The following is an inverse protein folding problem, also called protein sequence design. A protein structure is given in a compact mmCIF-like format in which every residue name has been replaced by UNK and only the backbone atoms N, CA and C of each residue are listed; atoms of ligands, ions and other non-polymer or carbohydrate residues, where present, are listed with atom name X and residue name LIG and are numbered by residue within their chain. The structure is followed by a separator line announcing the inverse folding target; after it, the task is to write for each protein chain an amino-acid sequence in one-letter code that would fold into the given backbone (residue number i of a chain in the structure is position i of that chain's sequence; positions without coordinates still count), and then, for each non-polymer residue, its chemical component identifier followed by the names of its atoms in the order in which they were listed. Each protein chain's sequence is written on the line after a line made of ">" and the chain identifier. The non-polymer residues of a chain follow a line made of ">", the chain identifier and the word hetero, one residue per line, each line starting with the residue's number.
data_IF_398930767099
#
_entry.id   IF_398930767099
#
_cell.length_a   1.000
_cell.length_b   1.000
_cell.length_c   1.000
_cell.angle_alpha   90.00
_cell.angle_beta   90.00
_cell.angle_gamma   90.00
#
_symmetry.space_group_name_H-M   'P 1'
#
loop_
_entity.id
_entity.type
_entity.pdbx_description
1 polymer ?
#
# COMPACT_ATOMS: atom_id res chain seq x y z
N UNK A 1 13.23 6.86 0.42
CA UNK A 1 12.97 6.64 2.57
C UNK A 1 12.96 5.35 2.98
N UNK A 2 13.45 5.08 4.04
CA UNK A 2 13.62 3.45 4.58
C UNK A 2 12.59 2.87 4.56
N UNK A 3 12.35 1.47 4.77
CA UNK A 3 11.17 0.79 4.90
C UNK A 3 10.13 0.87 6.02
N UNK A 4 11.15 1.38 7.24
CA UNK A 4 10.27 1.92 8.47
C UNK A 4 9.36 2.59 8.02
N UNK A 5 10.31 4.28 7.44
CA UNK A 5 9.52 5.41 6.91
C UNK A 5 8.39 5.35 6.72
N UNK A 6 8.67 4.79 5.43
CA UNK A 6 7.13 4.49 4.57
C UNK A 6 6.29 3.49 5.59
N UNK A 7 6.00 2.50 6.11
CA UNK A 7 5.25 1.84 6.89
C UNK A 7 4.47 2.56 7.84
N UNK A 8 5.31 3.92 8.66
CA UNK A 8 5.08 4.48 9.50
C UNK A 8 4.52 5.87 8.87
N UNK A 9 4.38 5.82 7.62
CA UNK A 9 3.96 6.90 6.44
C UNK A 9 2.11 6.50 6.45
N UNK A 10 2.29 5.10 5.31
CA UNK A 10 1.15 4.21 5.64
C UNK A 10 0.46 4.41 6.86
N UNK A 11 0.66 4.06 7.75
CA UNK A 11 -0.10 3.80 9.07
C UNK A 11 -0.95 5.06 9.47
N UNK A 12 -0.25 6.40 9.16
CA UNK A 12 -0.70 7.51 9.82
C UNK A 12 -1.21 8.13 8.28
N UNK A 13 -0.83 7.35 7.35
CA UNK A 13 -2.45 7.98 6.19
C UNK A 13 -3.74 7.05 6.30
N UNK A 14 -3.74 5.61 6.67
CA UNK A 14 -4.71 4.94 7.38
C UNK A 14 -5.40 5.21 8.51
N UNK A 15 -4.87 5.59 9.67
CA UNK A 15 -4.95 6.07 10.25
C UNK A 15 -5.89 7.79 10.70
N UNK A 16 -5.31 8.19 10.01
CA UNK A 16 -6.28 9.52 9.23
C UNK A 16 -7.36 9.82 8.29
N UNK A 17 -7.31 8.92 7.69
CA UNK A 17 -8.47 8.82 6.73
C UNK A 17 -9.98 8.55 7.39
N UNK A 18 -11.15 9.12 6.61
CA UNK A 18 -12.28 9.02 7.23
C UNK A 18 -12.91 7.21 7.12
N UNK A 19 -13.39 7.53 8.26
CA UNK A 19 -13.71 5.71 8.72
C UNK A 19 -14.75 4.90 7.48
N UNK A 20 -14.93 5.78 6.47
CA UNK A 20 -15.76 5.25 5.55
C UNK A 20 -14.92 4.89 3.90
N UNK A 21 -13.13 5.53 4.20
CA UNK A 21 -12.62 5.67 3.35
C UNK A 21 -11.42 4.78 3.37
N UNK A 22 -11.44 3.94 4.95
CA UNK A 22 -9.97 3.42 5.52
C UNK A 22 -9.22 2.42 4.40
N UNK A 23 -10.47 1.94 3.77
CA UNK A 23 -10.29 0.79 2.84
C UNK A 23 -9.83 1.11 1.46
N UNK A 24 -10.12 2.19 1.16
CA UNK A 24 -9.69 2.97 -0.22
C UNK A 24 -8.24 4.00 -0.03
N UNK A 25 -8.20 4.17 1.28
CA UNK A 25 -7.09 4.32 1.73
C UNK A 25 -5.76 3.39 1.62
N UNK A 26 -5.82 2.44 1.87
CA UNK A 26 -4.90 1.01 2.48
C UNK A 26 -4.86 0.72 0.73
N UNK A 27 -5.50 0.77 0.20
CA UNK A 27 -5.26 0.11 -1.73
C UNK A 27 -4.64 1.74 -1.95
N UNK A 28 -5.02 2.78 -1.76
CA UNK A 28 -4.21 4.10 -2.35
C UNK A 28 -3.00 4.07 -2.03
N UNK A 29 -2.06 3.70 -0.69
CA UNK A 29 -1.25 3.63 0.30
C UNK A 29 -0.46 2.49 -0.65
N UNK A 30 -1.05 1.13 -0.90
CA UNK A 30 -0.12 -0.04 -1.70
C UNK A 30 -0.14 0.52 -3.25
N UNK A 31 -0.61 1.55 -3.93
CA UNK A 31 -0.38 1.83 -5.35
C UNK A 31 0.83 2.70 -5.19
N UNK A 32 1.26 3.43 -3.95
CA UNK A 32 1.46 4.86 -3.63
C UNK A 32 3.68 4.14 -3.49
N UNK A 33 3.33 2.93 -2.91
CA UNK A 33 4.44 2.57 -2.22
C UNK A 33 4.72 1.23 -3.06
N UNK A 34 4.26 0.83 -3.97
CA UNK A 34 4.30 -0.70 -4.96
C UNK A 34 5.77 -0.64 -5.24
N UNK A 35 6.36 0.10 -5.57
CA UNK A 35 7.95 -0.23 -6.26
C UNK A 35 9.00 0.21 -4.95
N UNK A 36 8.54 0.42 -3.73
CA UNK A 36 9.52 0.87 -2.73
C UNK A 36 9.48 -0.59 -1.51
N UNK A 37 8.21 -1.47 -1.80
CA UNK A 37 8.12 -2.54 -1.31
C UNK A 37 8.36 -3.85 -1.99
N UNK A 38 9.45 -4.23 -3.69
CA UNK A 38 9.41 -5.11 -4.05
C UNK A 38 9.36 -6.54 -3.89
N UNK A 39 9.85 -6.79 -3.13
CA UNK A 39 10.14 -8.07 -2.10
C UNK A 39 9.41 -8.66 -0.60
N UNK A 40 8.01 -7.79 -0.49
CA UNK A 40 7.40 -7.46 0.69
C UNK A 40 6.41 -8.47 0.71
N UNK A 41 6.24 -9.65 1.31
CA UNK A 41 5.37 -10.19 1.29
C UNK A 41 4.05 -9.74 2.43
N UNK A 42 2.48 -10.46 1.86
CA UNK A 42 1.48 -9.88 1.93
C UNK A 42 1.38 -9.81 3.85
N UNK A 43 2.04 -11.10 3.97
CA UNK A 43 1.91 -11.28 5.66
C UNK A 43 2.60 -10.42 6.56
N UNK A 44 3.95 -10.09 5.76
CA UNK A 44 4.73 -9.51 6.25
C UNK A 44 4.45 -7.39 5.88
N UNK A 45 3.57 -7.22 5.06
CA UNK A 45 3.11 -6.48 5.10
C UNK A 45 1.81 -5.79 6.09
N UNK A 46 0.82 -7.06 6.08
CA UNK A 46 -0.20 -6.35 6.91
C UNK A 46 0.52 -6.73 8.88
N UNK A 47 1.63 -7.08 9.30
CA UNK A 47 2.23 -7.18 10.46
C UNK A 47 3.09 -6.02 10.27
N UNK A 48 3.74 -5.32 9.71
CA UNK A 48 4.17 -4.05 9.83
C UNK A 48 3.21 -2.72 9.39
N UNK A 49 2.06 -3.01 9.01
CA UNK A 49 1.16 -1.42 9.00
C UNK A 49 -0.24 -1.57 9.89
N UNK A 50 0.13 -3.25 10.52
CA UNK A 50 -1.07 -3.31 11.66
C UNK A 50 -2.69 -3.85 10.88
N UNK A 51 -2.14 -4.28 9.80
CA UNK A 51 -3.23 -4.99 9.12
C UNK A 51 -3.71 -5.97 9.39
N UNK A 52 -5.15 -6.37 9.10
CA UNK A 52 -5.70 -7.52 9.26
C UNK A 52 -5.22 -8.12 8.76
N UNK A 53 -4.77 -9.78 8.54
CA UNK A 53 -4.46 -10.36 7.69
C UNK A 53 -4.85 -10.79 6.29
N UNK A 54 -5.90 -10.63 6.56
CA UNK A 54 -6.83 -10.43 5.25
C UNK A 54 -6.43 -9.86 4.13
N UNK A 55 -5.70 -8.50 4.63
CA UNK A 55 -5.30 -7.64 3.70
C UNK A 55 -4.25 -8.57 2.65
N UNK A 56 -3.77 -9.39 3.18
CA UNK A 56 -2.08 -9.92 2.69
C UNK A 56 -2.35 -10.08 1.25
N UNK A 57 -3.78 -10.96 0.70
CA UNK A 57 -3.84 -10.94 -0.73
C UNK A 57 -4.55 -10.00 -1.89
N UNK A 58 -4.98 -8.93 -0.93
CA UNK A 58 -5.56 -7.26 -1.21
C UNK A 58 -3.78 -6.60 -1.88
N UNK A 59 -2.87 -7.07 -1.04
CA UNK A 59 -1.27 -5.92 -1.21
C UNK A 59 -0.85 -6.66 -2.24
N UNK A 60 -0.74 -8.10 -2.61
CA UNK A 60 -0.22 -9.14 -3.27
C UNK A 60 -1.17 -8.68 -4.88
N UNK A 61 -2.29 -8.74 -4.72
CA UNK A 61 -2.67 -8.17 -5.90
C UNK A 61 -2.89 -6.23 -6.42
N UNK A 62 -2.65 -5.78 -5.63
CA UNK A 62 -2.78 -4.33 -5.65
C UNK A 62 -1.34 -4.12 -6.42
N UNK A 63 -0.17 -4.37 -5.59
CA UNK A 63 1.51 -4.76 -6.42
C UNK A 63 1.32 -5.21 -7.81
N UNK A 64 0.94 -6.24 -8.29
CA UNK A 64 1.03 -6.58 -9.79
C UNK A 64 -0.41 -5.78 -10.34
N UNK A 65 -1.27 -5.14 -9.99
CA UNK A 65 -2.41 -3.70 -10.89
C UNK A 65 -1.04 -2.69 -10.80
N UNK A 66 -0.49 -2.19 -10.01
CA UNK A 66 0.35 -0.91 -10.03
C UNK A 66 1.26 -1.15 -10.73
N UNK A 67 1.76 -2.44 -11.34
CA UNK A 67 2.82 -2.70 -12.50
C UNK A 67 1.99 -2.26 -14.12
N UNK A 68 0.42 -2.71 -13.95
CA UNK A 68 -0.15 -2.77 -15.20
C UNK A 68 -0.52 -1.36 -15.24
N UNK A 69 -1.41 -0.52 -14.53
CA UNK A 69 -1.42 0.31 -14.62
C UNK A 69 -0.29 1.48 -14.72
N UNK A 70 1.01 1.86 -14.00
CA UNK A 70 2.43 2.17 -14.37
C UNK A 70 2.55 2.23 -16.00
N UNK A 71 2.42 1.31 -16.38
CA UNK A 71 2.28 0.39 -18.35
C UNK A 71 1.67 1.27 -18.84
N UNK A 72 0.14 1.53 -18.05
CA UNK A 72 -1.03 2.52 -18.77
C UNK A 72 -0.63 3.93 -18.23
N UNK A 73 0.31 4.35 -17.81
CA UNK A 73 1.02 5.94 -17.66
C UNK A 73 0.64 6.25 -16.41
N UNK A 74 -0.04 5.53 -15.59
CA UNK A 74 -0.24 6.01 -14.10
C UNK A 74 1.42 6.50 -13.32
N UNK A 75 1.55 7.65 -12.99
CA UNK A 75 1.97 7.85 -12.22
C UNK A 75 1.84 8.50 -10.72
N UNK A 76 2.63 7.60 -10.10
CA UNK A 76 2.39 7.36 -8.92
C UNK A 76 3.02 8.65 -7.89
N UNK A 77 3.81 9.56 -8.57
CA UNK A 77 4.35 10.31 -7.98
C UNK A 77 3.09 11.50 -7.89
N UNK A 78 2.08 11.29 -8.53
CA UNK A 78 0.92 12.46 -8.52
C UNK A 78 -0.68 11.60 -7.34
N UNK A 79 -0.27 10.56 -6.46
CA UNK A 79 -1.20 10.22 -5.89
C UNK A 79 -0.89 10.86 -4.32
#
# INVERSE_FOLDING_TARGET
>A
MTKLTIYQSIKTAISNAPRNQRTLEIHLQMLKYADDLPDVSGVEFCKMTELSTSFGAEFSKMRNLTKRLKRAGLDVGKL
#
